data_IF_868214641961
#
_entry.id   IF_868214641961
#
_cell.length_a   1.000
_cell.length_b   1.000
_cell.length_c   1.000
_cell.angle_alpha   90.00
_cell.angle_beta   90.00
_cell.angle_gamma   90.00
#
_symmetry.space_group_name_H-M   'P 1'
#
loop_
_entity.id
_entity.type
_entity.pdbx_description
1 polymer ?
#
# COMPACT_ATOMS: atom_id res chain seq x y z
N UNK A 1 -16.85 -11.84 14.20
CA UNK A 1 -17.20 -11.61 13.10
C UNK A 1 -16.49 -12.30 11.89
N UNK A 2 -17.23 -12.50 10.75
CA UNK A 2 -16.64 -13.24 9.52
C UNK A 2 -16.11 -11.72 8.47
N UNK A 3 -14.83 -11.76 8.33
CA UNK A 3 -14.32 -10.96 6.99
C UNK A 3 -14.23 -11.42 5.77
N UNK A 4 -15.46 -10.94 4.93
CA UNK A 4 -15.47 -10.99 3.41
C UNK A 4 -14.64 -10.16 2.23
N UNK A 5 -13.37 -10.74 2.14
CA UNK A 5 -12.67 -9.91 1.36
C UNK A 5 -12.77 -10.31 -0.12
N UNK A 6 -11.90 -10.02 -0.85
CA UNK A 6 -11.13 -10.15 -2.68
C UNK A 6 -10.82 -11.53 -2.64
N UNK A 7 -10.69 -12.37 -3.44
CA UNK A 7 -10.10 -13.66 -3.89
C UNK A 7 -9.46 -12.93 -4.60
N UNK A 8 -7.94 -13.30 -4.62
CA UNK A 8 -6.92 -12.63 -5.93
C UNK A 8 -6.12 -13.71 -6.31
N UNK A 9 -6.01 -14.28 -7.26
CA UNK A 9 -5.47 -15.92 -7.60
C UNK A 9 -3.65 -15.45 -7.53
N UNK A 10 -3.59 -16.69 -6.66
CA UNK A 10 -1.97 -16.16 -6.25
C UNK A 10 -1.64 -15.51 -5.13
N UNK A 11 -2.64 -14.37 -4.91
CA UNK A 11 -1.79 -13.43 -3.63
C UNK A 11 -2.44 -13.86 -2.37
N UNK A 12 -3.57 -14.25 -2.34
CA UNK A 12 -4.93 -14.99 -1.32
C UNK A 12 -5.96 -13.89 -1.24
N UNK A 13 -6.61 -13.64 -0.11
CA UNK A 13 -7.70 -12.94 -0.11
C UNK A 13 -7.37 -11.73 0.56
N UNK A 14 -7.79 -10.45 -0.21
CA UNK A 14 -7.35 -9.12 -0.08
C UNK A 14 -8.93 -8.86 0.81
N UNK A 15 -8.67 -7.10 1.86
CA UNK A 15 -9.23 -6.71 2.35
C UNK A 15 -10.07 -5.41 0.76
N UNK A 16 -8.86 -5.28 -0.40
CA UNK A 16 -9.28 -4.09 -0.82
C UNK A 16 -9.22 -5.45 -1.91
N UNK A 17 -9.62 -4.60 -3.59
CA UNK A 17 -9.35 -4.91 -4.63
C UNK A 17 -8.78 -4.17 -5.77
N UNK A 18 -7.54 -3.53 -5.58
CA UNK A 18 -7.13 -2.94 -6.01
C UNK A 18 -6.06 -3.14 -7.69
N UNK A 19 -6.18 -2.63 -8.59
CA UNK A 19 -5.48 -2.44 -9.73
C UNK A 19 -4.19 -1.60 -9.76
N UNK A 20 -2.98 -1.94 -9.26
CA UNK A 20 -1.48 -1.39 -8.96
C UNK A 20 -1.11 -1.02 -10.67
N UNK A 21 -1.03 0.58 -11.21
CA UNK A 21 -0.03 1.14 -12.36
C UNK A 21 1.26 1.10 -11.12
N UNK A 22 2.56 0.45 -11.43
CA UNK A 22 3.83 0.29 -11.10
C UNK A 22 4.75 0.52 -11.98
N UNK A 23 5.16 1.93 -11.65
CA UNK A 23 6.62 2.99 -12.19
C UNK A 23 7.36 2.49 -11.81
N UNK A 24 8.40 1.57 -12.78
CA UNK A 24 9.56 1.14 -12.05
C UNK A 24 10.66 2.42 -12.15
N UNK A 25 10.71 3.37 -12.47
CA UNK A 25 11.63 4.40 -12.39
C UNK A 25 10.92 5.79 -12.55
N UNK A 26 11.31 6.54 -11.68
CA UNK A 26 10.78 8.27 -11.66
C UNK A 26 10.66 8.56 -13.28
N UNK A 27 10.73 8.30 -14.24
CA UNK A 27 10.68 8.86 -15.82
C UNK A 27 9.40 8.21 -16.18
N UNK A 28 8.78 7.60 -15.40
CA UNK A 28 7.60 6.33 -15.96
C UNK A 28 6.69 6.80 -15.08
N UNK A 29 6.70 7.71 -14.12
CA UNK A 29 6.17 8.52 -13.10
C UNK A 29 4.53 8.97 -13.70
N UNK A 30 5.19 9.69 -14.42
CA UNK A 30 3.99 10.46 -15.08
C UNK A 30 3.22 9.51 -16.08
N UNK A 31 3.58 9.18 -16.99
CA UNK A 31 2.14 8.15 -17.73
C UNK A 31 1.66 7.50 -16.93
N UNK A 32 2.26 6.46 -15.06
CA UNK A 32 1.64 5.59 -14.78
C UNK A 32 0.32 6.93 -13.99
N UNK A 33 0.91 7.76 -13.94
CA UNK A 33 -0.52 8.21 -12.74
C UNK A 33 -1.50 8.99 -13.91
N UNK A 34 -0.84 9.32 -15.35
CA UNK A 34 -2.11 9.61 -16.17
C UNK A 34 -2.89 8.20 -16.62
N UNK A 35 -2.33 7.01 -16.62
CA UNK A 35 -3.23 5.64 -16.78
C UNK A 35 -3.98 5.48 -15.42
N UNK A 36 -3.02 5.33 -14.44
CA UNK A 36 -4.28 5.00 -12.87
C UNK A 36 -5.17 5.61 -13.11
N UNK A 37 -4.91 7.17 -13.18
CA UNK A 37 -6.44 8.61 -13.15
C UNK A 37 -7.45 8.18 -14.32
N UNK A 38 -6.98 7.66 -14.96
CA UNK A 38 -7.94 7.00 -16.31
C UNK A 38 -8.76 6.08 -16.37
N UNK A 39 -7.92 5.20 -15.60
CA UNK A 39 -8.76 3.46 -15.18
C UNK A 39 -9.31 3.41 -13.49
N UNK A 40 -9.11 4.57 -12.91
CA UNK A 40 -9.42 4.51 -11.42
C UNK A 40 -8.32 3.16 -10.49
N UNK A 41 -6.85 3.33 -11.37
CA UNK A 41 -6.15 2.36 -10.36
C UNK A 41 -5.39 3.34 -9.45
N UNK A 42 -4.74 2.71 -8.36
CA UNK A 42 -3.95 3.39 -7.59
C UNK A 42 -2.53 2.80 -8.07
N UNK A 43 -1.33 4.57 -7.96
CA UNK A 43 -0.12 4.51 -8.01
C UNK A 43 0.33 5.21 -7.25
N UNK A 44 2.21 5.41 -8.00
CA UNK A 44 2.79 6.37 -6.52
C UNK A 44 3.59 6.91 -7.27
N UNK A 45 4.22 8.04 -6.81
CA UNK A 45 5.72 8.92 -7.88
C UNK A 45 6.74 7.72 -7.06
N UNK A 46 7.40 7.32 -7.92
CA UNK A 46 8.62 7.11 -7.82
C UNK A 46 9.36 7.94 -7.88
N UNK A 47 10.45 8.40 -6.49
CA UNK A 47 10.96 8.81 -6.64
C UNK A 47 12.90 8.77 -6.62
N UNK A 48 13.49 7.57 -7.56
CA UNK A 48 14.19 7.41 -7.56
C UNK A 48 14.37 7.49 -9.22
N UNK A 49 15.13 7.72 -9.90
CA UNK A 49 15.87 8.18 -11.10
C UNK A 49 16.42 6.46 -11.54
N UNK A 50 17.46 6.85 -12.71
CA UNK A 50 18.19 5.09 -13.58
C UNK A 50 18.70 4.54 -12.25
N UNK A 51 19.68 5.72 -11.00
CA UNK A 51 20.46 5.11 -10.59
C UNK A 51 20.07 4.57 -8.99
N UNK A 52 19.47 3.75 -8.98
CA UNK A 52 19.63 2.94 -7.72
C UNK A 52 20.72 2.33 -7.87
N UNK A 53 21.42 2.34 -6.89
CA UNK A 53 22.57 1.49 -6.72
C UNK A 53 23.22 0.95 -5.55
N UNK A 54 23.97 0.04 -5.56
CA UNK A 54 24.50 -0.54 -4.13
C UNK A 54 23.49 -1.29 -3.34
N UNK A 55 23.74 -1.87 -1.88
CA UNK A 55 22.64 -1.59 -1.01
C UNK A 55 21.28 -1.86 -1.51
N UNK A 56 20.77 -0.54 -1.81
CA UNK A 56 19.29 -0.48 -2.21
C UNK A 56 18.90 -0.84 -3.32
N UNK A 57 19.69 -1.68 -4.55
CA UNK A 57 19.14 -2.44 -5.46
C UNK A 57 18.08 -3.49 -5.00
N UNK A 58 18.67 -4.67 -4.16
CA UNK A 58 17.62 -5.36 -3.76
C UNK A 58 16.71 -5.05 -3.18
N UNK A 59 16.91 -4.17 -2.01
CA UNK A 59 15.66 -3.75 -1.17
C UNK A 59 14.57 -2.92 -1.59
N UNK A 60 14.59 -2.35 -2.95
CA UNK A 60 13.85 -1.75 -3.77
C UNK A 60 13.56 -2.34 -4.82
N UNK A 61 13.67 -3.59 -5.62
CA UNK A 61 13.44 -4.40 -6.33
C UNK A 61 12.55 -5.74 -5.27
N UNK A 62 12.44 -5.68 -3.78
CA UNK A 62 11.89 -6.77 -3.38
C UNK A 62 10.39 -6.18 -2.82
N UNK A 63 10.70 -4.49 -2.66
CA UNK A 63 9.97 -3.82 -2.21
C UNK A 63 8.47 -3.74 -3.73
N UNK A 64 9.26 -3.93 -4.71
CA UNK A 64 7.89 -3.64 -6.12
C UNK A 64 7.28 -5.47 -5.89
N UNK A 65 8.39 -6.40 -5.73
CA UNK A 65 7.67 -7.93 -5.61
C UNK A 65 6.63 -7.88 -4.62
N UNK A 66 7.20 -7.45 -3.42
CA UNK A 66 5.99 -6.90 -1.87
C UNK A 66 4.73 -6.73 -2.75
N UNK A 67 5.11 -5.41 -3.01
CA UNK A 67 3.52 -4.11 -3.60
C UNK A 67 2.61 -5.06 -4.27
N UNK A 68 3.51 -5.56 -5.72
CA UNK A 68 2.75 -6.52 -6.40
C UNK A 68 1.77 -7.26 -6.30
N UNK A 69 2.84 -8.17 -5.06
CA UNK A 69 2.16 -9.56 -4.40
C UNK A 69 1.42 -9.26 -3.65
N UNK A 70 1.13 -8.42 -2.95
CA UNK A 70 0.16 -7.82 -1.93
C UNK A 70 -1.41 -8.66 -2.04
N UNK A 71 -1.80 -8.92 -1.07
CA UNK A 71 -2.93 -9.42 -1.05
C UNK A 71 -4.42 -8.79 -1.41
N UNK A 72 -4.03 -7.35 -1.23
CA UNK A 72 -4.73 -6.15 -1.44
C UNK A 72 -4.72 -5.49 -2.91
N UNK A 73 -3.95 -6.37 -3.80
CA UNK A 73 -3.78 -5.82 -5.44
C UNK A 73 -4.62 -7.41 -6.18
N UNK A 74 -5.73 -6.99 -6.71
CA UNK A 74 -6.33 -7.85 -7.90
C UNK A 74 -5.19 -8.08 -8.99
N UNK A 75 -4.62 -6.73 -10.14
CA UNK A 75 -3.53 -7.46 -10.99
C UNK A 75 -2.22 -5.75 -10.87
N UNK A 76 -1.65 -6.33 -11.73
CA UNK A 76 -0.51 -5.22 -12.12
C UNK A 76 -0.33 -4.73 -13.20
N UNK A 77 -0.03 -3.42 -13.85
CA UNK A 77 1.02 -2.76 -14.95
C UNK A 77 2.17 -1.94 -14.56
N UNK A 78 3.13 -2.58 -14.89
CA UNK A 78 4.20 -2.15 -14.99
C UNK A 78 4.81 -1.29 -15.86
N UNK A 79 4.77 -0.16 -15.51
CA UNK A 79 5.61 0.84 -16.47
C UNK A 79 6.95 1.22 -16.61
N UNK A 80 8.08 0.83 -17.45
CA UNK A 80 8.93 0.67 -17.01
C UNK A 80 9.30 1.80 -18.00
N UNK A 81 11.03 2.53 -18.03
CA UNK A 81 11.19 3.19 -19.26
C UNK A 81 12.19 2.68 -20.03
N UNK A 82 13.12 1.69 -19.74
CA UNK A 82 14.07 0.54 -20.51
C UNK A 82 15.24 0.78 -20.15
N UNK A 83 15.95 1.54 -19.49
CA UNK A 83 17.25 1.82 -19.57
C UNK A 83 17.47 2.03 -17.37
N UNK A 84 16.67 2.14 -16.73
CA UNK A 84 16.50 1.57 -15.64
C UNK A 84 17.57 0.57 -14.77
N UNK A 85 17.65 1.05 -13.49
CA UNK A 85 18.65 -0.27 -12.97
C UNK A 85 17.73 -1.57 -12.49
N UNK A 86 16.77 -1.19 -12.28
CA UNK A 86 15.31 -2.54 -11.62
C UNK A 86 14.50 -2.72 -12.98
N UNK A 87 14.88 -3.41 -13.97
CA UNK A 87 14.48 -3.43 -15.25
C UNK A 87 12.85 -4.18 -15.23
N UNK A 88 11.79 -3.60 -16.03
CA UNK A 88 10.88 -4.04 -15.94
C UNK A 88 10.56 -5.76 -16.34
N UNK A 89 11.14 -6.25 -17.40
CA UNK A 89 11.14 -7.28 -17.57
C UNK A 89 12.04 -8.55 -16.87
N UNK A 90 13.02 -7.62 -16.10
CA UNK A 90 13.42 -9.03 -15.01
C UNK A 90 12.76 -9.03 -13.68
N UNK A 91 11.54 -7.69 -13.33
CA UNK A 91 10.67 -7.48 -12.62
C UNK A 91 9.16 -8.83 -12.97
N UNK A 92 9.39 -8.34 -13.88
CA UNK A 92 7.72 -9.03 -14.44
C UNK A 92 7.64 -10.25 -14.20
N UNK A 93 8.61 -11.89 -13.95
CA UNK A 93 8.98 -12.72 -13.87
C UNK A 93 8.68 -13.38 -12.38
N UNK A 94 8.81 -12.34 -12.06
CA UNK A 94 8.80 -12.13 -10.07
C UNK A 94 7.32 -11.67 -9.54
N UNK A 95 6.39 -11.25 -9.97
CA UNK A 95 5.24 -10.74 -9.85
C UNK A 95 4.26 -11.72 -10.50
N UNK A 96 3.52 -12.15 -10.13
CA UNK A 96 2.11 -13.18 -10.70
C UNK A 96 1.70 -12.65 -11.64
N UNK A 97 2.15 -13.86 -12.84
CA UNK A 97 2.53 -13.16 -14.23
C UNK A 97 1.24 -13.14 -14.60
N UNK A 98 0.06 -14.41 -14.31
CA UNK A 98 -1.51 -14.33 -15.36
C UNK A 98 -2.21 -12.76 -14.80
N UNK A 99 -1.92 -11.78 -13.81
CA UNK A 99 -2.50 -11.03 -13.54
C UNK A 99 -2.01 -9.45 -13.46
N UNK A 100 -0.69 -9.94 -14.67
CA UNK A 100 0.31 -8.52 -14.85
C UNK A 100 0.57 -8.86 -15.94
N UNK A 101 1.17 -7.44 -16.57
CA UNK A 101 1.68 -6.84 -17.74
C UNK A 101 2.89 -5.80 -17.71
N UNK A 102 3.68 -5.75 -18.56
CA UNK A 102 4.82 -4.71 -18.84
C UNK A 102 4.53 -3.86 -19.57
N UNK A 103 4.69 -2.44 -19.61
CA UNK A 103 4.97 -1.66 -21.30
C UNK A 103 6.30 -1.24 -20.70
N UNK A 104 7.31 -1.17 -22.22
CA UNK A 104 8.30 -0.20 -22.06
C UNK A 104 8.03 1.03 -22.35
N UNK A 105 8.41 2.54 -22.29
CA UNK A 105 8.21 3.37 -22.69
C UNK A 105 8.87 3.92 -23.86
N UNK A 106 10.05 3.19 -24.22
CA UNK A 106 11.31 3.46 -25.12
C UNK A 106 10.53 2.27 -26.17
N UNK A 107 9.46 1.37 -26.14
CA UNK A 107 9.63 0.45 -27.20
C UNK A 107 7.67 0.18 -27.31
N UNK A 108 7.14 1.27 -26.80
CA UNK A 108 5.55 1.10 -26.90
C UNK A 108 5.56 2.80 -27.06
N UNK A 109 5.99 3.05 -28.23
CA UNK A 109 6.07 4.42 -29.00
C UNK A 109 6.16 6.20 -27.57
N UNK A 110 7.23 6.00 -27.09
CA UNK A 110 6.72 7.12 -25.85
C UNK A 110 6.27 6.60 -25.21
N UNK A 111 5.82 8.24 -24.30
CA UNK A 111 5.08 8.90 -23.39
C UNK A 111 3.28 8.61 -24.15
N UNK A 112 3.35 8.97 -25.53
CA UNK A 112 1.81 9.10 -26.09
C UNK A 112 1.51 7.83 -26.20
N UNK A 113 2.19 6.56 -26.58
CA UNK A 113 1.66 5.56 -27.14
C UNK A 113 1.64 4.92 -25.81
N UNK A 114 2.90 4.68 -24.97
CA UNK A 114 2.43 3.66 -23.67
C UNK A 114 1.03 4.48 -23.28
N UNK A 115 0.43 5.75 -22.65
CA UNK A 115 -0.80 6.03 -22.35
C UNK A 115 -1.90 5.47 -23.00
N UNK A 116 -1.87 5.52 -24.35
CA UNK A 116 -2.97 4.47 -25.20
C UNK A 116 -3.31 3.16 -24.85
N UNK A 117 -1.71 2.46 -24.94
CA UNK A 117 -1.73 1.37 -24.58
C UNK A 117 -1.62 0.52 -23.20
N UNK A 118 -1.31 1.54 -22.38
CA UNK A 118 -1.51 1.22 -20.95
C UNK A 118 -2.98 1.50 -20.60
N UNK A 119 -3.60 2.10 -20.92
CA UNK A 119 -5.23 1.98 -20.67
C UNK A 119 -6.09 0.98 -20.77
N UNK A 120 -5.61 0.64 -22.65
CA UNK A 120 -6.49 -0.43 -23.10
C UNK A 120 -6.06 -1.53 -22.46
N UNK A 121 -4.75 -2.17 -21.85
CA UNK A 121 -4.23 -3.27 -20.80
C UNK A 121 -4.66 -2.92 -19.55
N UNK A 122 -4.91 -2.45 -19.08
CA UNK A 122 -4.97 -2.02 -17.44
C UNK A 122 -6.48 -2.53 -17.51
N UNK A 123 -7.63 -1.78 -18.40
CA UNK A 123 -9.18 -2.38 -18.71
C UNK A 123 -9.27 -4.02 -18.76
N UNK A 124 -8.69 -4.15 -19.80
CA UNK A 124 -8.53 -5.62 -20.26
C UNK A 124 -7.95 -6.55 -18.88
N UNK A 125 -7.02 -6.04 -17.91
CA UNK A 125 -6.05 -7.05 -16.72
C UNK A 125 -7.54 -6.53 -15.91
N UNK A 126 -8.33 -6.30 -15.73
CA UNK A 126 -9.05 -5.68 -14.67
C UNK A 126 -11.05 -6.76 -15.30
N UNK A 127 -10.89 -6.50 -16.87
CA UNK A 127 -12.08 -7.37 -17.01
C UNK A 127 -11.82 -8.70 -17.15
N UNK A 128 -10.93 -9.06 -17.40
CA UNK A 128 -10.16 -10.70 -17.84
C UNK A 128 -9.87 -11.26 -16.31
N UNK A 129 -10.24 -10.27 -15.21
CA UNK A 129 -9.18 -11.14 -13.65
C UNK A 129 -10.44 -10.69 -12.57
N UNK A 130 -11.70 -10.93 -12.63
CA UNK A 130 -12.79 -9.99 -12.03
C UNK A 130 -12.16 -11.12 -10.38
N UNK A 131 -12.18 -10.56 -9.34
CA UNK A 131 -12.33 -10.84 -8.51
C UNK A 131 -13.60 -11.36 -7.49
N UNK A 132 -13.57 -12.38 -7.22
CA UNK A 132 -14.56 -13.58 -6.32
C UNK A 132 -14.11 -13.14 -4.60
N UNK A 133 -15.92 -12.80 -3.88
CA UNK A 133 -16.13 -12.65 -3.05
C UNK A 133 -15.21 -14.14 -2.20
N UNK A 134 -14.64 -13.64 -1.11
CA UNK A 134 -14.24 -15.14 -0.68
C UNK A 134 -14.07 -14.97 1.20
N UNK A 135 -13.84 -15.44 1.79
CA UNK A 135 -14.22 -15.92 3.77
C UNK A 135 -12.59 -15.11 3.68
N UNK A 136 -11.95 -14.44 4.55
CA UNK A 136 -10.32 -14.19 5.11
C UNK A 136 -10.74 -15.16 6.61
N UNK A 137 -9.83 -15.56 6.09
CA UNK A 137 -9.64 -16.63 7.56
C UNK A 137 -8.86 -16.19 8.60
N UNK A 138 -8.01 -15.15 8.04
CA UNK A 138 -6.83 -14.63 9.17
C UNK A 138 -6.51 -12.95 8.67
N UNK A 139 -6.73 -12.19 9.38
CA UNK A 139 -6.50 -10.81 9.23
C UNK A 139 -5.01 -10.24 9.46
N UNK A 140 -4.00 -9.91 8.89
CA UNK A 140 -3.13 -9.55 9.50
C UNK A 140 -3.45 -7.87 9.37
N UNK A 141 -2.96 -7.47 10.83
CA UNK A 141 -3.36 -6.32 11.55
C UNK A 141 -2.09 -5.93 11.56
N UNK A 142 -1.53 -4.08 10.93
CA UNK A 142 0.17 -4.33 11.23
C UNK A 142 -0.45 -2.47 12.16
N UNK A 143 0.72 -2.62 12.75
CA UNK A 143 0.56 -1.62 13.97
C UNK A 143 1.86 -0.51 13.60
N UNK A 144 2.19 0.74 13.06
CA UNK A 144 2.66 1.43 13.11
C UNK A 144 2.78 2.28 14.00
N UNK A 145 3.82 2.14 14.97
CA UNK A 145 4.07 2.91 16.16
C UNK A 145 5.39 4.40 16.09
N UNK A 146 4.50 5.38 15.46
CA UNK A 146 5.68 6.34 15.24
C UNK A 146 5.88 7.29 16.67
N UNK A 147 5.04 6.63 17.60
CA UNK A 147 4.69 7.33 18.98
C UNK A 147 4.62 6.39 20.10
N UNK A 148 5.33 6.71 21.22
CA UNK A 148 4.79 5.93 22.50
C UNK A 148 3.41 5.42 22.67
N UNK A 149 2.85 4.70 22.65
CA UNK A 149 1.42 4.10 22.46
C UNK A 149 1.27 3.82 24.13
N UNK A 150 0.49 4.68 24.87
CA UNK A 150 -0.46 3.84 26.04
C UNK A 150 -1.11 2.82 25.75
N UNK A 151 -0.79 1.55 26.52
CA UNK A 151 -1.19 -0.08 26.62
C UNK A 151 -1.15 -0.56 25.76
N UNK A 152 0.18 -0.48 24.69
CA UNK A 152 0.05 -1.19 23.42
C UNK A 152 0.08 -2.47 24.26
N UNK A 153 0.57 -3.57 25.40
CA UNK A 153 0.65 -4.77 25.49
C UNK A 153 -0.91 -5.25 25.34
N UNK A 154 -2.02 -4.16 26.00
CA UNK A 154 -3.54 -4.75 25.93
C UNK A 154 -4.04 -4.70 24.88
N UNK A 155 -3.52 -3.65 24.43
CA UNK A 155 -4.22 -3.17 22.34
C UNK A 155 -3.40 -5.14 21.57
N UNK A 156 -2.27 -5.18 21.50
CA UNK A 156 -1.75 -6.46 21.13
C UNK A 156 -2.40 -7.90 22.16
N UNK A 157 -2.61 -7.90 23.28
CA UNK A 157 -3.44 -8.96 23.75
C UNK A 157 -5.18 -8.90 23.39
N UNK A 158 -5.16 -7.71 23.18
CA UNK A 158 -6.97 -7.95 22.49
C UNK A 158 -7.09 -8.37 21.01
N UNK A 159 -6.02 -7.49 20.47
CA UNK A 159 -6.09 -7.79 18.65
C UNK A 159 -5.83 -9.67 18.52
N UNK A 160 -5.09 -9.88 19.10
CA UNK A 160 -4.50 -11.35 19.19
C UNK A 160 -5.94 -11.99 19.38
N UNK A 161 -6.23 -11.96 20.95
CA UNK A 161 -7.47 -12.81 21.17
C UNK A 161 -8.77 -12.52 20.39
N UNK A 162 -8.58 -11.34 19.34
CA UNK A 162 -9.87 -11.26 18.38
C UNK A 162 -9.63 -11.95 17.21
N UNK A 163 -8.37 -12.96 17.00
CA UNK A 163 -8.08 -13.40 15.88
C UNK A 163 -7.18 -13.06 14.55
N UNK A 164 -6.90 -11.83 15.06
CA UNK A 164 -5.91 -11.17 14.11
C UNK A 164 -4.55 -11.22 14.53
N UNK A 165 -3.80 -11.60 12.82
CA UNK A 165 -2.12 -11.73 13.14
C UNK A 165 -1.39 -10.31 13.15
N UNK A 166 -0.74 -10.10 14.29
CA UNK A 166 -0.59 -8.51 14.23
C UNK A 166 1.29 -8.54 14.26
N UNK A 167 1.43 -7.25 13.18
CA UNK A 167 3.32 -7.48 12.61
C UNK A 167 3.09 -5.90 13.47
N UNK A 168 4.61 -5.39 14.05
CA UNK A 168 4.47 -4.01 14.99
C UNK A 168 5.78 -3.60 13.81
N UNK A 169 5.96 -1.99 13.19
CA UNK A 169 6.90 -1.29 13.20
C UNK A 169 6.83 -0.15 14.39
N UNK A 170 8.35 0.12 14.38
CA UNK A 170 8.34 0.90 15.25
C UNK A 170 9.58 1.62 15.41
N UNK A 171 11.04 1.33 14.03
CA UNK A 171 11.71 2.09 14.04
C UNK A 171 12.09 3.47 13.66
N UNK A 172 10.85 3.83 12.96
CA UNK A 172 10.73 5.44 12.26
C UNK A 172 9.81 6.16 12.93
N UNK A 173 10.61 7.31 13.50
CA UNK A 173 9.16 8.18 13.84
C UNK A 173 8.68 8.85 12.58
N UNK A 174 8.80 8.59 11.06
CA UNK A 174 8.26 8.80 10.43
C UNK A 174 7.12 7.78 9.53
N UNK A 175 5.88 7.84 9.99
CA UNK A 175 4.85 6.76 9.51
C UNK A 175 4.83 5.91 8.00
N UNK A 176 5.53 6.90 6.94
CA UNK A 176 5.41 5.80 5.61
C UNK A 176 6.56 4.90 5.51
N UNK A 177 7.22 5.12 6.29
CA UNK A 177 8.68 4.00 6.13
C UNK A 177 8.46 2.95 7.00
N UNK A 178 7.58 2.76 8.13
CA UNK A 178 6.64 1.79 8.94
C UNK A 178 5.86 1.24 7.74
N UNK A 179 4.97 2.19 7.55
CA UNK A 179 3.67 1.69 6.52
C UNK A 179 4.06 0.89 5.39
N UNK A 180 5.37 1.23 4.62
CA UNK A 180 6.01 0.47 3.88
C UNK A 180 7.02 -1.14 4.23
N UNK A 181 7.25 -1.05 5.41
CA UNK A 181 7.97 -2.30 5.80
C UNK A 181 6.36 -2.98 6.45
N UNK A 182 5.44 -2.38 6.78
CA UNK A 182 3.62 -3.45 7.20
C UNK A 182 3.53 -4.09 5.83
N UNK A 183 3.20 -3.01 4.79
CA UNK A 183 3.17 -3.50 3.38
C UNK A 183 3.66 -4.96 3.17
N UNK A 184 4.98 -5.19 3.31
CA UNK A 184 6.03 -6.53 2.80
C UNK A 184 5.72 -7.22 3.89
N UNK A 185 4.65 -7.26 5.08
CA UNK A 185 4.46 -8.05 5.71
C UNK A 185 3.36 -8.55 5.31
N UNK A 186 2.55 -7.96 4.26
CA UNK A 186 1.46 -8.15 4.30
C UNK A 186 0.63 -8.07 5.14
N UNK A 187 0.72 -6.65 5.67
CA UNK A 187 -0.40 -5.93 6.03
C UNK A 187 -1.63 -5.85 5.84
N UNK A 188 -3.21 -5.89 6.07
CA UNK A 188 -4.05 -5.82 5.13
C UNK A 188 -5.26 -4.56 5.57
N UNK A 189 -4.82 -4.00 7.15
CA UNK A 189 -5.26 -3.00 7.76
C UNK A 189 -4.16 -2.50 8.13
N UNK A 190 -3.72 -1.54 8.71
CA UNK A 190 -2.92 -1.09 9.41
C UNK A 190 -3.54 0.66 10.61
N UNK A 191 -3.15 0.11 11.63
CA UNK A 191 -3.60 0.86 12.98
C UNK A 191 -2.08 1.87 12.83
N UNK A 192 -2.32 3.05 12.85
CA UNK A 192 -1.11 4.01 12.66
C UNK A 192 -0.99 5.22 14.09
N UNK A 193 -0.33 5.08 14.96
CA UNK A 193 -0.15 6.11 16.38
C UNK A 193 0.93 7.41 15.16
N UNK A 194 0.78 8.13 14.58
CA UNK A 194 1.71 9.33 14.14
C UNK A 194 2.25 10.14 15.13
N UNK A 195 3.33 10.55 14.98
CA UNK A 195 3.82 11.64 15.31
C UNK A 195 3.25 12.49 16.02
N UNK A 196 3.46 13.31 17.57
CA UNK A 196 2.49 14.18 17.79
C UNK A 196 2.44 15.65 16.88
N UNK A 197 3.97 15.75 16.48
CA UNK A 197 4.06 16.97 15.44
C UNK A 197 3.64 16.78 13.70
N UNK A 198 2.64 15.20 13.61
CA UNK A 198 2.52 15.00 11.92
C UNK A 198 1.08 14.84 12.00
N UNK A 199 0.71 15.16 10.99
CA UNK A 199 -0.88 14.66 10.59
C UNK A 199 -0.81 13.16 10.66
N UNK A 200 -2.42 12.97 10.76
CA UNK A 200 -2.61 11.68 10.16
C UNK A 200 -1.62 10.94 8.69
N UNK A 201 -1.56 9.96 8.38
CA UNK A 201 -1.02 9.71 7.42
C UNK A 201 -1.86 8.08 6.52
N UNK A 202 -1.62 8.58 5.47
CA UNK A 202 -2.00 7.05 4.76
C UNK A 202 -1.08 6.03 3.65
N UNK A 203 -1.36 5.25 3.41
CA UNK A 203 -0.84 4.28 2.53
C UNK A 203 -1.96 3.65 1.45
N UNK A 204 -1.96 4.22 0.09
CA UNK A 204 -2.89 3.83 -1.09
C UNK A 204 -3.30 2.47 -1.18
N UNK A 205 -2.56 1.25 -0.64
CA UNK A 205 -2.53 0.23 -0.95
C UNK A 205 -3.53 -0.41 0.31
N UNK A 206 -3.47 0.25 1.54
CA UNK A 206 -3.86 -0.39 2.66
C UNK A 206 -4.33 0.69 3.56
N UNK A 207 -6.21 0.06 4.09
CA UNK A 207 -6.39 0.90 4.46
C UNK A 207 -5.42 1.13 5.76
N UNK A 208 -5.43 2.50 6.46
CA UNK A 208 -4.94 3.02 7.70
C UNK A 208 -5.63 3.42 8.47
N UNK A 209 -6.08 3.30 9.88
CA UNK A 209 -6.85 3.73 11.02
C UNK A 209 -5.96 4.62 11.74
N UNK A 210 -6.10 5.64 11.77
CA UNK A 210 -5.13 6.74 12.30
C UNK A 210 -5.87 7.13 13.70
N UNK A 211 -4.84 7.04 14.98
CA UNK A 211 -5.47 7.17 16.03
C UNK A 211 -4.91 8.47 16.76
N UNK A 212 -6.02 9.43 16.97
CA UNK A 212 -4.29 10.59 17.70
C UNK A 212 -4.43 10.90 18.97
N UNK A 213 -3.61 11.16 19.06
CA UNK A 213 -2.84 11.84 20.37
C UNK A 213 -3.65 13.11 21.40
N UNK A 214 -3.43 13.55 22.33
CA UNK A 214 -3.74 14.77 22.85
C UNK A 214 -2.81 16.10 22.46
N UNK A 215 -1.91 15.88 21.42
CA UNK A 215 -1.35 17.09 20.80
C UNK A 215 -2.22 18.12 20.81
N UNK A 216 -1.47 19.53 20.55
CA UNK A 216 -2.47 20.77 19.89
C UNK A 216 -2.83 20.48 18.41
N UNK A 217 -1.61 19.50 17.57
CA UNK A 217 -2.15 19.72 15.78
C UNK A 217 -3.15 18.48 15.92
N UNK A 218 -3.35 17.64 16.73
CA UNK A 218 -4.05 16.04 16.63
C UNK A 218 -5.59 17.07 17.09
N UNK A 219 -5.44 17.54 18.32
CA UNK A 219 -7.11 17.85 18.09
C UNK A 219 -7.73 19.08 17.19
N UNK A 220 -6.26 19.98 16.42
CA UNK A 220 -7.02 21.11 15.42
C UNK A 220 -7.45 20.01 14.29
N UNK A 221 -6.59 18.52 14.20
CA UNK A 221 -6.99 17.39 12.93
C UNK A 221 -7.80 16.95 13.64
N UNK A 222 -8.52 16.99 14.82
CA UNK A 222 -9.49 15.91 15.06
C UNK A 222 -10.29 15.30 14.25
N UNK A 223 -11.09 15.56 13.31
CA UNK A 223 -11.64 15.62 12.64
C UNK A 223 -10.48 14.04 10.99
N UNK A 224 -10.11 14.56 10.93
CA UNK A 224 -8.72 13.72 10.29
C UNK A 224 -8.26 12.38 10.73
N UNK A 225 -8.79 12.16 12.26
CA UNK A 225 -8.53 10.84 12.89
C UNK A 225 -9.63 10.09 12.97
N UNK A 226 -9.13 8.31 12.51
CA UNK A 226 -10.61 8.26 12.81
C UNK A 226 -10.59 7.35 14.10
N UNK A 227 -10.33 7.66 14.91
CA UNK A 227 -10.72 7.43 16.74
C UNK A 227 -9.64 8.46 17.37
N UNK A 228 -9.89 8.67 18.56
CA UNK A 228 -9.19 9.81 19.68
C UNK A 228 -8.18 8.70 19.93
N UNK A 229 -7.45 9.58 21.09
CA UNK A 229 -6.49 8.65 22.10
C UNK A 229 -7.74 8.11 22.88
N UNK A 230 -7.11 7.14 23.63
CA UNK A 230 -7.58 6.71 24.89
C UNK A 230 -8.93 5.31 24.12
N UNK A 231 -9.42 5.44 23.03
CA UNK A 231 -10.38 4.72 22.45
C UNK A 231 -10.11 2.98 23.06
N UNK A 232 -10.85 2.38 23.48
CA UNK A 232 -10.97 1.12 23.96
C UNK A 232 -10.32 0.28 22.84
N UNK A 233 -10.10 -1.25 23.31
CA UNK A 233 -9.49 -2.16 22.12
C UNK A 233 -10.56 -2.59 21.67
N UNK A 234 -11.80 -2.51 22.32
CA UNK A 234 -13.12 -3.17 21.32
C UNK A 234 -13.81 -2.09 20.38
N UNK A 235 -13.68 -0.97 20.61
CA UNK A 235 -13.59 0.14 19.80
C UNK A 235 -12.77 0.17 18.17
N UNK A 236 -11.60 -0.34 18.68
CA UNK A 236 -10.94 -0.37 17.37
C UNK A 236 -10.58 -1.65 17.21
N UNK A 237 -11.10 -2.66 17.17
CA UNK A 237 -11.57 -4.18 16.65
C UNK A 237 -13.04 -3.49 15.99
N UNK A 238 -13.61 -2.82 16.34
CA UNK A 238 -14.77 -2.64 15.89
C UNK A 238 -14.50 -1.85 14.41
N UNK A 239 -14.11 -1.27 14.57
CA UNK A 239 -13.43 -0.55 13.71
C UNK A 239 -12.57 -1.06 12.72
N UNK A 240 -11.60 -2.10 12.75
CA UNK A 240 -10.98 -2.91 12.10
C UNK A 240 -11.88 -3.91 11.37
N UNK A 241 -12.89 -4.11 11.79
CA UNK A 241 -13.28 -5.20 11.64
C UNK A 241 -14.76 -4.60 10.21
N UNK A 242 -14.96 -3.14 10.64
CA UNK A 242 -15.92 -2.32 9.60
C UNK A 242 -14.87 -2.66 8.88
N UNK A 243 -13.45 -1.73 8.47
CA UNK A 243 -12.89 -1.40 7.57
C UNK A 243 -12.09 -2.69 6.86
N UNK A 244 -12.28 -3.80 7.30
CA UNK A 244 -11.92 -4.94 6.72
C UNK A 244 -13.14 -5.59 5.60
N UNK A 245 -13.99 -5.37 6.00
CA UNK A 245 -15.50 -5.25 5.39
C UNK A 245 -16.05 -4.11 4.30
N UNK A 246 -15.10 -3.83 4.07
CA UNK A 246 -15.02 -2.19 3.17
C UNK A 246 -15.07 -1.13 3.30
N UNK A 247 -15.82 -0.82 4.63
CA UNK A 247 -15.71 0.87 5.19
C UNK A 247 -14.36 1.39 5.13
N UNK A 248 -14.32 2.16 4.29
CA UNK A 248 -13.12 3.12 4.14
C UNK A 248 -12.82 4.14 5.48
N UNK A 249 -11.36 4.44 5.55
CA UNK A 249 -10.50 5.01 6.44
C UNK A 249 -10.58 6.66 6.39
N UNK A 250 -11.03 7.54 7.15
CA UNK A 250 -10.25 9.10 6.61
C UNK A 250 -9.02 9.13 5.84
N UNK A 251 -7.85 8.17 6.03
CA UNK A 251 -6.73 8.63 5.00
C UNK A 251 -7.06 7.96 3.27
N UNK A 252 -8.21 6.97 3.53
CA UNK A 252 -9.04 6.85 2.33
C UNK A 252 -10.09 7.64 1.46
N UNK A 253 -10.53 8.41 2.25
CA UNK A 253 -11.04 9.37 1.84
C UNK A 253 -11.14 10.34 1.59
N UNK A 254 -9.79 10.52 2.05
CA UNK A 254 -9.46 12.61 2.13
C UNK A 254 -8.24 11.82 0.59
N UNK A 255 -7.88 10.82 0.48
CA UNK A 255 -7.13 10.68 -0.61
C UNK A 255 -5.61 11.03 -0.47
N UNK A 256 -5.32 10.50 0.85
CA UNK A 256 -4.24 11.13 1.83
C UNK A 256 -2.74 9.97 1.86
N UNK A 257 -1.88 9.92 1.93
CA UNK A 257 -0.94 9.37 1.48
C UNK A 257 0.21 8.69 0.58
N UNK A 258 1.12 8.33 0.75
CA UNK A 258 2.33 7.99 -0.27
C UNK A 258 2.94 6.89 -0.36
N UNK A 259 3.21 5.69 -1.45
CA UNK A 259 3.95 4.96 -1.23
C UNK A 259 5.59 5.03 -1.45
N UNK A 260 6.56 4.95 -0.74
CA UNK A 260 7.69 5.45 -0.46
C UNK A 260 8.28 3.74 -0.94
N UNK A 261 9.40 3.84 -1.72
CA UNK A 261 10.66 3.04 -1.63
C UNK A 261 11.46 3.09 -0.26
N UNK A 262 11.79 2.53 0.25
CA UNK A 262 12.46 2.09 1.28
C UNK A 262 14.39 2.24 0.91
N UNK A 263 15.07 3.48 1.16
CA UNK A 263 16.52 3.65 0.52
C UNK A 263 17.02 3.86 1.58
N UNK A 264 18.33 3.14 1.69
CA UNK A 264 19.67 3.66 2.82
C UNK A 264 20.40 4.59 2.37
N UNK A 265 20.62 4.82 1.23
CA UNK A 265 21.76 5.66 0.38
C UNK A 265 20.87 6.66 -0.01
N UNK A 266 21.43 7.86 0.20
CA UNK A 266 21.08 9.03 -0.61
C UNK A 266 21.52 8.94 -1.98
N UNK A 267 20.69 9.05 -3.00
CA UNK A 267 21.25 9.56 -4.24
C UNK A 267 21.99 10.50 -4.40
N UNK A 268 23.00 10.37 -5.40
CA UNK A 268 23.82 12.08 -5.59
C UNK A 268 23.30 12.10 -6.82
#
# INVERSE_FOLDING_TARGET
>A
MSITGFSHKGRGVGVRDHQLILPSVVCSTHVSRKIANEVGAITFAHQNGCGIIGIDVPGVDNFFIDLANHPNVQSVLVVSLGCETIQGPELLPKIIRKLSRLLVIQESGGASGTYESGVRQAKQLRDNFKSEKARLDKLIVGLDLSRDTPNLSALKTGLTAAGFEVVVESEHAVSEHNLSKLMSAKAQVVISFPDENQPPTGFPLIPVINIASTSPLHMALASEFDLAQGSSVDEVIELINKVANGQKTKSEISGIGEIVAPRSVRSV
#
